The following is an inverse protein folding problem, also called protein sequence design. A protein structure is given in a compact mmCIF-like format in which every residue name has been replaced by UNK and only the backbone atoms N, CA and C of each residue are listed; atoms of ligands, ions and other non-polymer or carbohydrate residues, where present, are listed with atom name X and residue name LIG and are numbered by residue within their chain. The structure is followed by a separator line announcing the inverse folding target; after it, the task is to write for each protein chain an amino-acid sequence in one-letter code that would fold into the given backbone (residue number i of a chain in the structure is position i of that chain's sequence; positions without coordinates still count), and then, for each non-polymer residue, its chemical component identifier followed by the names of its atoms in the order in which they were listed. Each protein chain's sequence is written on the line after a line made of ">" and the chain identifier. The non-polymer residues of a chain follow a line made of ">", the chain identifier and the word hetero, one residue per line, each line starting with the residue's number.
data_IF_102076883626
#
_entry.id   IF_102076883626
#
_cell.length_a   1.000
_cell.length_b   1.000
_cell.length_c   1.000
_cell.angle_alpha   90.00
_cell.angle_beta   90.00
_cell.angle_gamma   90.00
#
_symmetry.space_group_name_H-M   'P 1'
#
loop_
_entity.id
_entity.type
_entity.pdbx_description
1 polymer ?
#
# COMPACT_ATOMS: atom_id res chain seq x y z
N UNK A 1 -2.99 -19.88 8.54
CA UNK A 1 -3.42 -18.34 8.50
C UNK A 1 -2.97 -17.78 9.49
N UNK A 2 -2.51 -16.97 9.24
CA UNK A 2 -1.32 -15.97 10.13
C UNK A 2 -2.22 -15.53 11.43
N UNK A 3 -1.89 -15.56 12.73
CA UNK A 3 -2.64 -15.29 13.93
C UNK A 3 -1.92 -13.60 13.94
N UNK A 4 -3.57 -12.71 13.63
CA UNK A 4 -3.25 -11.35 14.33
C UNK A 4 -3.67 -11.01 15.22
N UNK A 5 -3.15 -9.98 15.44
CA UNK A 5 -4.55 -9.36 16.91
C UNK A 5 -4.20 -7.60 16.67
N UNK A 6 -4.96 -7.33 17.07
CA UNK A 6 -5.57 -6.22 17.15
C UNK A 6 -4.36 -4.63 17.56
N UNK A 7 -4.00 -3.82 17.08
CA UNK A 7 -3.21 -2.58 17.58
C UNK A 7 -3.87 -1.54 17.63
N UNK A 8 -3.81 -1.02 18.93
CA UNK A 8 -3.76 0.32 19.37
C UNK A 8 -2.68 1.31 19.55
N UNK A 9 -1.75 2.18 18.97
CA UNK A 9 -0.84 2.61 19.45
C UNK A 9 -1.13 4.20 19.33
N UNK A 10 -1.51 4.85 20.58
CA UNK A 10 -1.47 6.53 20.82
C UNK A 10 -0.45 7.36 21.43
N UNK A 11 0.19 8.55 20.96
CA UNK A 11 0.85 8.97 21.28
C UNK A 11 0.70 10.45 21.26
N UNK A 12 0.45 11.38 22.11
CA UNK A 12 0.03 12.59 22.09
C UNK A 12 0.39 13.85 21.17
N UNK A 13 0.06 14.31 20.93
CA UNK A 13 -0.12 15.08 19.71
C UNK A 13 0.21 14.36 17.80
N UNK A 14 0.01 13.02 18.06
CA UNK A 14 -0.10 12.46 16.93
C UNK A 14 -0.62 11.63 16.66
N UNK A 15 -1.07 11.58 15.27
CA UNK A 15 -2.14 10.63 14.70
C UNK A 15 -2.09 9.12 15.03
N UNK A 16 -3.29 8.18 15.79
CA UNK A 16 -3.34 6.82 16.23
C UNK A 16 -2.60 6.04 15.30
N UNK A 17 -2.04 4.86 15.53
CA UNK A 17 -1.75 3.83 14.43
C UNK A 17 -2.57 2.55 15.13
N UNK A 18 -4.20 2.37 14.30
CA UNK A 18 -5.05 1.57 14.23
C UNK A 18 -5.08 0.07 13.76
N UNK A 19 -5.39 -0.52 13.65
CA UNK A 19 -5.06 -1.81 13.02
C UNK A 19 -4.92 -3.30 13.42
N UNK A 20 -4.48 -3.98 12.60
CA UNK A 20 -4.17 -5.15 12.94
C UNK A 20 -2.84 -5.96 12.69
N UNK A 21 -2.21 -6.59 13.51
CA UNK A 21 -0.43 -6.61 13.48
C UNK A 21 -0.56 -8.19 13.44
N UNK A 22 0.03 -8.39 11.90
CA UNK A 22 0.21 -10.22 11.53
C UNK A 22 2.14 -9.96 12.20
N UNK A 23 1.48 -11.45 13.37
CA UNK A 23 3.02 -11.63 14.51
C UNK A 23 3.02 -12.88 13.49
N UNK A 24 4.47 -13.50 13.28
CA UNK A 24 5.65 -14.51 13.56
C UNK A 24 5.68 -15.25 14.29
N UNK A 25 5.71 -16.56 14.55
CA UNK A 25 6.09 -17.02 15.24
C UNK A 25 7.79 -17.32 15.18
N UNK A 26 8.60 -16.78 15.12
CA UNK A 26 9.96 -16.27 14.92
C UNK A 26 10.65 -14.49 14.41
N UNK A 27 11.61 -14.38 14.14
CA UNK A 27 12.42 -12.96 14.12
C UNK A 27 11.59 -13.20 12.54
N UNK A 28 11.15 -11.82 12.18
CA UNK A 28 11.04 -10.79 11.05
C UNK A 28 11.84 -10.67 10.16
N UNK A 29 12.18 -11.18 8.63
CA UNK A 29 12.66 -10.60 8.06
C UNK A 29 12.54 -9.48 7.29
N UNK A 30 11.65 -8.24 7.17
CA UNK A 30 10.81 -7.48 6.95
C UNK A 30 9.72 -7.46 7.46
N UNK A 31 9.11 -6.00 6.89
CA UNK A 31 8.14 -5.25 7.90
C UNK A 31 7.11 -4.29 6.46
N UNK A 32 5.68 -4.94 6.40
CA UNK A 32 5.11 -4.28 5.29
C UNK A 32 4.02 -3.67 6.17
N UNK A 33 3.33 -2.06 5.91
CA UNK A 33 2.70 -1.12 6.40
C UNK A 33 1.68 -1.69 4.89
N UNK A 34 0.07 -1.68 5.32
CA UNK A 34 -0.72 -1.80 3.90
C UNK A 34 -1.94 -0.82 4.79
N UNK A 35 -2.64 -0.14 4.26
CA UNK A 35 -4.07 0.79 4.08
C UNK A 35 -4.33 0.47 3.06
N UNK A 36 -5.76 1.07 3.37
CA UNK A 36 -7.26 0.60 2.97
C UNK A 36 -7.84 1.75 1.48
N UNK A 37 -8.39 1.71 0.75
CA UNK A 37 -8.91 2.24 -0.15
C UNK A 37 -9.70 3.15 0.48
N UNK A 38 -10.38 4.47 0.05
CA UNK A 38 -11.46 5.81 0.40
C UNK A 38 -12.50 5.05 0.87
N UNK A 39 -12.99 4.16 0.27
CA UNK A 39 -14.12 3.53 0.76
C UNK A 39 -14.46 2.13 1.34
N UNK A 40 -13.16 1.66 1.79
CA UNK A 40 -12.80 0.69 2.94
C UNK A 40 -12.35 0.76 4.44
N UNK A 41 -11.58 0.19 5.09
CA UNK A 41 -10.78 0.17 6.32
C UNK A 41 -9.82 -0.94 5.92
N UNK A 42 -8.67 -1.18 7.20
CA UNK A 42 -8.12 -2.44 7.27
C UNK A 42 -8.22 -3.61 7.50
N UNK A 43 -9.99 -3.79 7.75
CA UNK A 43 -10.10 -5.09 7.25
C UNK A 43 -10.82 -5.34 6.07
N UNK A 44 -10.32 -4.88 5.10
CA UNK A 44 -10.71 -5.22 3.74
C UNK A 44 -10.74 -6.56 3.37
N UNK A 45 -11.02 -7.35 2.88
CA UNK A 45 -10.59 -8.61 2.01
C UNK A 45 -8.71 -9.01 1.51
N UNK A 46 -8.95 -7.79 0.56
CA UNK A 46 -8.04 -7.77 -0.13
C UNK A 46 -6.76 -7.73 0.66
N UNK A 47 -6.78 -6.78 1.59
CA UNK A 47 -5.67 -6.31 2.68
C UNK A 47 -5.50 -7.33 3.65
N UNK A 48 -6.45 -8.28 3.71
CA UNK A 48 -6.25 -9.35 4.67
C UNK A 48 -5.59 -10.94 4.18
N UNK A 49 -5.68 -11.04 2.59
CA UNK A 49 -5.17 -11.89 2.19
C UNK A 49 -3.62 -11.86 1.93
N UNK A 50 -3.82 -9.92 1.15
CA UNK A 50 -2.37 -9.88 0.85
C UNK A 50 -1.24 -9.64 2.03
N UNK A 51 -1.39 -9.66 3.58
CA UNK A 51 -1.63 -9.58 4.49
C UNK A 51 -1.17 -11.03 4.90
N UNK A 52 -1.92 -11.82 5.22
CA UNK A 52 -1.28 -13.64 5.26
C UNK A 52 -0.45 -13.91 4.09
N UNK A 53 -0.40 -14.04 3.02
CA UNK A 53 0.87 -14.41 2.14
C UNK A 53 1.76 -13.61 2.51
N UNK A 54 2.20 -12.34 2.73
CA UNK A 54 3.40 -11.71 3.38
C UNK A 54 3.33 -11.99 4.17
N UNK A 55 3.27 -12.09 5.51
CA UNK A 55 3.08 -12.98 6.74
C UNK A 55 3.40 -14.45 6.73
N UNK A 56 2.96 -15.06 6.12
CA UNK A 56 3.70 -16.69 5.51
C UNK A 56 4.91 -16.73 4.94
N UNK A 57 5.29 -15.59 4.41
CA UNK A 57 6.69 -15.50 4.22
C UNK A 57 7.89 -14.68 4.77
N UNK A 58 7.36 -14.41 6.06
CA UNK A 58 8.13 -13.82 6.81
C UNK A 58 8.31 -12.04 7.33
N UNK A 59 7.13 -11.87 6.64
CA UNK A 59 7.34 -10.70 7.04
C UNK A 59 6.29 -9.95 8.20
N UNK A 60 6.76 -9.41 8.80
CA UNK A 60 5.64 -8.52 10.53
C UNK A 60 4.86 -7.40 9.21
N UNK A 61 3.72 -7.94 9.17
CA UNK A 61 2.63 -6.94 8.70
C UNK A 61 1.47 -6.09 9.71
N UNK A 62 1.41 -5.34 9.08
CA UNK A 62 0.64 -4.06 9.41
C UNK A 62 -0.22 -3.73 8.91
N UNK A 63 -1.61 -3.91 8.86
CA UNK A 63 -2.97 -3.78 8.20
C UNK A 63 -3.54 -2.58 9.19
N UNK A 64 -3.68 -0.84 8.89
CA UNK A 64 -3.94 0.30 9.76
C UNK A 64 -5.15 1.16 8.73
N UNK A 65 -5.83 1.51 9.45
CA UNK A 65 -6.85 2.64 9.36
C UNK A 65 -6.02 3.84 9.21
N UNK A 66 -6.21 4.33 7.95
CA UNK A 66 -5.80 5.90 8.11
C UNK A 66 -6.54 6.80 9.08
N UNK A 67 -5.72 7.97 9.04
CA UNK A 67 -6.49 9.03 10.19
C UNK A 67 -8.05 9.18 9.64
N UNK A 68 -8.67 9.44 8.32
CA UNK A 68 -9.64 10.11 8.11
C UNK A 68 -10.90 8.84 8.23
N UNK A 69 -10.22 7.17 8.33
CA UNK A 69 -11.36 6.60 9.02
C UNK A 69 -11.73 6.30 10.29
N UNK A 70 -10.29 6.20 11.09
CA UNK A 70 -10.35 6.35 12.16
C UNK A 70 -10.92 7.65 12.51
N UNK A 71 -11.41 8.80 12.25
CA UNK A 71 -12.13 10.00 12.52
C UNK A 71 -13.92 9.37 12.12
N UNK A 72 -14.06 8.88 11.37
CA UNK A 72 -15.02 8.85 10.13
C UNK A 72 -15.52 7.51 10.17
N UNK A 73 -16.17 6.57 10.47
CA UNK A 73 -16.23 4.97 10.18
C UNK A 73 -17.07 4.85 8.70
N UNK A 74 -17.43 5.84 8.04
CA UNK A 74 -18.28 6.31 6.88
C UNK A 74 -17.99 7.44 6.08
N UNK A 75 -17.83 7.42 4.90
CA UNK A 75 -17.47 8.64 3.92
C UNK A 75 -15.90 8.69 3.11
N UNK A 76 -15.63 9.62 1.87
CA UNK A 76 -14.63 9.60 1.45
C UNK A 76 -13.50 10.35 2.33
N UNK A 77 -12.50 10.42 2.08
CA UNK A 77 -11.50 11.39 2.65
C UNK A 77 -11.35 12.60 2.28
N UNK A 78 -10.85 13.70 3.39
CA UNK A 78 -11.35 15.56 3.43
C UNK A 78 -10.57 15.27 3.12
N UNK A 79 -10.09 17.08 2.34
CA UNK A 79 -8.84 17.24 2.76
C UNK A 79 -7.16 17.17 1.13
N UNK A 80 -6.21 17.52 1.80
CA UNK A 80 -5.28 17.23 1.01
C UNK A 80 -4.73 15.74 1.28
N UNK A 81 -5.09 15.11 2.41
CA UNK A 81 -4.24 13.86 2.54
C UNK A 81 -3.31 14.13 3.50
N UNK A 82 -2.70 15.11 4.33
CA UNK A 82 -1.63 14.99 4.79
C UNK A 82 -1.87 14.49 6.11
N UNK A 83 -2.64 14.65 7.12
CA UNK A 83 -3.07 13.87 7.67
C UNK A 83 -2.98 12.78 7.64
N UNK A 84 -3.44 11.85 6.71
CA UNK A 84 -3.49 10.15 6.41
C UNK A 84 -2.13 9.62 6.32
N UNK A 85 -0.77 10.94 5.41
CA UNK A 85 0.70 10.27 5.24
C UNK A 85 1.30 10.55 6.81
N UNK A 86 0.81 11.63 7.51
CA UNK A 86 1.36 11.56 9.21
C UNK A 86 1.17 10.44 9.96
N UNK A 87 -0.47 9.60 9.61
CA UNK A 87 -0.37 9.00 10.20
C UNK A 87 0.37 7.12 9.82
N UNK A 88 0.43 7.48 8.03
CA UNK A 88 1.04 6.23 7.57
C UNK A 88 2.55 6.41 8.05
N UNK A 89 2.89 7.73 7.84
CA UNK A 89 4.55 7.95 8.77
C UNK A 89 4.83 7.10 9.78
N UNK A 90 4.00 7.41 10.71
CA UNK A 90 4.04 7.26 12.30
C UNK A 90 3.87 5.36 12.06
N UNK A 91 2.73 4.82 11.22
CA UNK A 91 3.14 3.42 11.39
C UNK A 91 4.15 2.74 10.47
N UNK A 92 4.61 3.26 9.87
CA UNK A 92 6.09 2.91 9.17
C UNK A 92 6.68 3.11 10.06
N UNK A 93 7.20 3.82 10.93
CA UNK A 93 8.38 4.28 12.01
C UNK A 93 7.83 2.76 13.31
N UNK A 94 6.79 2.51 13.85
CA UNK A 94 6.62 1.88 14.62
C UNK A 94 7.00 0.49 14.18
N UNK A 95 6.48 0.00 12.67
CA UNK A 95 7.46 -1.09 12.45
C UNK A 95 8.41 -1.33 12.23
N UNK A 96 8.88 -0.17 11.51
CA UNK A 96 10.48 -0.48 11.68
C UNK A 96 11.47 -0.40 12.74
N UNK A 97 10.23 -0.07 14.20
CA UNK A 97 11.05 -0.40 15.37
C UNK A 97 10.81 -2.08 15.95
N UNK A 98 10.11 -2.44 15.43
CA UNK A 98 9.52 -4.27 15.84
C UNK A 98 10.41 -4.31 14.53
N UNK A 99 10.90 -4.48 13.69
CA UNK A 99 11.96 -5.46 12.48
C UNK A 99 12.99 -4.61 12.01
N UNK A 100 13.95 -5.22 12.18
CA UNK A 100 15.19 -4.78 11.76
C UNK A 100 15.72 -5.14 10.33
N UNK A 101 14.75 -5.58 9.35
CA UNK A 101 14.69 -5.77 8.04
C UNK A 101 14.46 -4.40 7.33
N UNK A 102 14.21 -5.23 6.40
CA UNK A 102 13.22 -4.70 4.95
C UNK A 102 11.62 -3.57 5.50
N UNK A 103 11.31 -2.35 5.30
CA UNK A 103 10.46 -2.08 5.51
C UNK A 103 9.34 -1.37 3.83
N UNK A 104 8.28 -2.12 3.88
CA UNK A 104 7.35 -1.94 2.61
C UNK A 104 6.07 -1.15 3.66
N UNK A 105 5.65 -0.04 2.53
CA UNK A 105 4.74 0.42 2.82
C UNK A 105 3.77 0.35 1.70
N UNK A 106 2.19 0.23 1.50
CA UNK A 106 1.59 0.56 0.25
C UNK A 106 0.06 0.38 0.95
N UNK A 107 0.14 -0.11 -0.06
CA UNK A 107 -2.34 -0.24 0.32
C UNK A 107 -2.82 -0.14 -1.29
N UNK A 108 -4.30 0.23 -0.94
CA UNK A 108 -5.11 -0.15 -1.85
C UNK A 108 -5.75 1.79 -2.23
N UNK A 109 -5.70 1.41 -3.84
CA UNK A 109 -6.52 2.77 -4.10
C UNK A 109 -6.06 3.82 -3.27
N UNK A 110 -6.54 4.56 -2.76
CA UNK A 110 -6.39 5.85 -1.88
C UNK A 110 -5.60 6.01 -1.39
N UNK A 111 -5.16 4.93 -0.45
CA UNK A 111 -3.88 4.43 0.68
C UNK A 111 -2.84 4.13 -0.22
N UNK A 112 -2.69 3.54 -1.18
CA UNK A 112 -1.59 3.18 -2.41
C UNK A 112 -0.89 4.87 -2.47
N UNK A 113 -1.53 5.53 -2.94
CA UNK A 113 -1.74 6.89 -3.79
C UNK A 113 -1.07 7.57 -2.38
N UNK A 114 -1.38 7.43 -1.60
CA UNK A 114 -1.24 8.24 -0.09
C UNK A 114 0.53 7.75 0.39
N UNK A 115 0.58 6.19 -0.11
CA UNK A 115 1.82 5.70 0.23
C UNK A 115 3.09 6.48 -0.40
N UNK A 116 2.51 6.54 -1.61
CA UNK A 116 3.65 6.65 -3.04
C UNK A 116 3.90 8.34 -2.62
N UNK A 117 2.84 9.03 -2.39
CA UNK A 117 2.83 10.85 -2.09
C UNK A 117 4.15 11.23 -0.90
N UNK A 118 3.49 9.93 -0.18
CA UNK A 118 4.61 10.03 1.07
C UNK A 118 6.11 9.74 1.04
N UNK A 119 6.43 8.97 0.26
CA UNK A 119 7.74 7.95 -0.44
C UNK A 119 8.57 9.24 -1.36
N UNK A 120 7.60 9.99 -1.80
CA UNK A 120 8.22 11.13 -2.76
C UNK A 120 8.50 12.54 -1.84
N UNK A 121 7.76 12.38 -0.59
CA UNK A 121 7.85 13.55 0.20
C UNK A 121 9.49 13.44 1.38
N UNK A 122 9.24 11.93 1.26
CA UNK A 122 10.12 11.50 2.26
C UNK A 122 10.61 10.08 2.12
N UNK A 123 11.59 10.17 1.23
CA UNK A 123 12.61 8.57 0.32
C UNK A 123 13.02 8.05 1.54
N UNK A 124 13.31 7.82 2.15
CA UNK A 124 14.12 7.34 4.04
C UNK A 124 12.83 6.73 4.57
N UNK A 125 11.52 7.01 4.28
CA UNK A 125 10.27 6.04 4.95
C UNK A 125 10.14 4.89 4.75
N UNK A 126 10.72 4.09 3.89
CA UNK A 126 10.48 2.76 3.53
C UNK A 126 11.36 2.37 2.29
N UNK A 127 11.51 1.00 2.03
CA UNK A 127 12.70 0.50 1.55
C UNK A 127 11.83 -0.28 0.08
N UNK A 128 10.74 0.08 -0.27
CA UNK A 128 9.72 0.16 -0.75
C UNK A 128 8.18 -0.11 -1.13
N UNK A 129 7.77 -0.02 -2.35
CA UNK A 129 6.22 0.70 -2.10
C UNK A 129 5.68 -0.80 -2.89
N UNK A 130 4.14 -1.33 -2.17
CA UNK A 130 3.40 -1.42 -2.60
C UNK A 130 1.83 -1.47 -3.41
N UNK A 131 1.82 -1.06 -4.55
CA UNK A 131 0.56 0.12 -5.02
C UNK A 131 -0.14 -0.87 -5.17
N UNK A 132 -1.79 -1.30 -4.65
CA UNK A 132 -2.88 -2.39 -5.33
C UNK A 132 -3.96 -1.29 -6.16
N UNK A 133 -4.04 -1.46 -7.13
CA UNK A 133 -5.09 -1.07 -7.80
C UNK A 133 -5.00 0.78 -7.66
N UNK A 134 -3.29 1.21 -8.49
CA UNK A 134 -3.36 2.65 -8.00
C UNK A 134 -4.02 3.45 -8.76
N UNK A 135 -5.21 4.54 -8.38
CA UNK A 135 -6.03 5.29 -8.71
C UNK A 135 -5.44 6.42 -9.62
N UNK A 136 -4.95 6.16 -11.01
CA UNK A 136 -4.20 7.18 -11.98
C UNK A 136 -5.05 8.59 -11.93
N UNK A 137 -6.19 8.37 -12.02
CA UNK A 137 -6.85 9.39 -12.75
C UNK A 137 -8.22 8.95 -12.17
N UNK A 138 -9.55 9.97 -11.97
CA UNK A 138 -11.09 9.64 -12.06
C UNK A 138 -11.72 8.92 -13.45
N UNK A 139 -12.65 8.21 -12.90
CA UNK A 139 -13.07 7.39 -13.86
C UNK A 139 -13.30 8.37 -14.75
N UNK A 140 -13.31 8.34 -16.49
CA UNK A 140 -13.81 9.16 -17.39
C UNK A 140 -12.92 10.31 -17.27
N UNK A 141 -11.89 10.14 -16.49
CA UNK A 141 -11.49 11.84 -16.78
C UNK A 141 -9.73 11.44 -16.78
N UNK A 142 -9.31 11.06 -18.16
CA UNK A 142 -8.21 10.77 -17.82
C UNK A 142 -7.11 12.15 -18.08
N UNK A 143 -7.52 12.86 -18.32
CA UNK A 143 -6.66 14.38 -18.22
C UNK A 143 -6.37 15.04 -16.80
N UNK A 144 -6.91 14.16 -15.74
CA UNK A 144 -7.07 14.39 -14.73
C UNK A 144 -5.70 13.34 -13.85
N UNK A 145 -4.79 13.54 -14.08
CA UNK A 145 -3.33 12.39 -13.71
C UNK A 145 -3.21 13.00 -12.22
N UNK A 146 -2.90 11.75 -11.53
CA UNK A 146 -2.58 11.83 -10.16
C UNK A 146 -0.97 11.28 -9.89
N UNK A 147 -0.18 11.51 -10.59
CA UNK A 147 0.88 11.20 -10.94
C UNK A 147 2.20 12.52 -10.69
N UNK A 148 1.80 13.69 -10.23
CA UNK A 148 2.53 14.80 -10.13
C UNK A 148 3.75 14.68 -9.20
N UNK A 149 3.70 13.70 -8.32
CA UNK A 149 5.09 13.01 -7.71
C UNK A 149 5.53 12.20 -8.04
N UNK A 150 5.02 11.63 -9.40
CA UNK A 150 6.23 10.42 -9.94
C UNK A 150 8.12 10.62 -10.48
N UNK A 151 7.92 11.74 -10.41
CA UNK A 151 9.15 12.23 -11.27
C UNK A 151 10.16 12.02 -9.86
N UNK A 152 9.48 12.56 -8.71
CA UNK A 152 10.21 12.68 -7.09
C UNK A 152 10.53 11.57 -6.65
N UNK A 153 9.64 10.42 -7.14
CA UNK A 153 9.86 9.18 -6.28
C UNK A 153 10.92 8.27 -6.51
N UNK A 154 12.23 8.08 -5.91
CA UNK A 154 13.21 7.57 -5.31
C UNK A 154 12.92 5.89 -4.71
N UNK A 155 11.93 5.68 -4.25
CA UNK A 155 12.18 4.43 -3.63
C UNK A 155 10.87 3.36 -4.90
N UNK A 156 12.12 2.14 -4.77
CA UNK A 156 11.23 0.86 -5.98
C UNK A 156 9.95 0.83 -5.50
N UNK A 157 9.00 0.77 -6.92
CA UNK A 157 7.69 0.23 -6.56
C UNK A 157 7.14 -0.95 -7.19
N UNK A 158 6.31 -1.82 -6.79
CA UNK A 158 5.60 -3.04 -7.34
C UNK A 158 4.19 -2.36 -7.51
N UNK A 159 3.23 -2.07 -8.66
CA UNK A 159 1.73 -1.64 -9.07
C UNK A 159 1.33 -2.78 -9.43
N UNK A 160 0.13 -3.21 -8.34
CA UNK A 160 -0.64 -4.16 -9.15
C UNK A 160 -1.95 -3.72 -9.82
N UNK A 161 -1.90 -4.08 -11.15
CA UNK A 161 -2.68 -3.45 -11.48
C UNK A 161 -4.03 -4.13 -12.49
N UNK A 162 -5.24 -4.07 -12.14
CA UNK A 162 -6.25 -4.91 -13.35
C UNK A 162 -6.48 -4.77 -14.06
N UNK A 163 -6.32 -5.23 -15.20
CA UNK A 163 -6.15 -4.71 -17.15
C UNK A 163 -8.11 -3.95 -17.25
N UNK A 164 -8.93 -4.17 -16.71
CA UNK A 164 -9.96 -3.70 -16.68
C UNK A 164 -10.27 -2.39 -15.38
N UNK A 165 -9.66 -2.13 -15.11
CA UNK A 165 -9.43 -0.92 -13.87
C UNK A 165 -10.02 0.49 -14.58
N UNK A 166 -11.44 1.10 -13.95
CA UNK A 166 -11.85 2.17 -14.56
C UNK A 166 -10.74 3.45 -14.16
N UNK A 167 -10.18 3.65 -13.10
CA UNK A 167 -9.22 4.41 -12.72
C UNK A 167 -7.74 4.53 -13.53
N UNK A 168 -7.44 3.71 -14.80
CA UNK A 168 -6.48 3.76 -15.50
C UNK A 168 -6.20 2.34 -16.30
N UNK A 169 -5.88 2.42 -17.24
CA UNK A 169 -5.64 1.16 -18.42
C UNK A 169 -3.96 1.13 -18.08
N UNK A 170 -3.83 -0.27 -18.18
CA UNK A 170 -2.24 -0.43 -18.08
C UNK A 170 -1.67 -0.02 -18.90
N UNK A 171 -1.52 0.37 -20.02
CA UNK A 171 -1.07 1.48 -21.07
C UNK A 171 -0.70 2.42 -20.15
N UNK A 172 -1.87 3.37 -20.01
CA UNK A 172 -1.92 4.57 -19.46
C UNK A 172 -1.07 4.67 -17.98
N UNK A 173 -0.79 3.30 -17.28
CA UNK A 173 0.02 2.80 -16.28
C UNK A 173 1.40 2.78 -16.47
N UNK A 174 1.96 2.33 -17.60
CA UNK A 174 3.08 1.93 -18.08
C UNK A 174 3.25 3.22 -18.47
N UNK A 175 2.77 3.84 -19.31
CA UNK A 175 3.14 5.45 -19.43
C UNK A 175 3.55 6.76 -18.62
N UNK A 176 2.11 6.56 -17.49
CA UNK A 176 3.05 7.02 -16.46
C UNK A 176 4.16 6.85 -15.59
N UNK A 177 4.27 5.38 -15.14
CA UNK A 177 5.23 5.25 -14.57
C UNK A 177 6.77 5.21 -15.14
N UNK A 178 6.74 5.40 -16.31
CA UNK A 178 8.04 5.93 -16.76
C UNK A 178 8.82 6.67 -16.63
N UNK A 179 8.25 7.93 -16.09
CA UNK A 179 8.93 9.20 -15.42
C UNK A 179 9.34 8.95 -14.04
N UNK A 180 9.08 8.15 -13.58
CA UNK A 180 9.26 7.04 -11.99
C UNK A 180 11.08 6.83 -12.34
N UNK A 181 12.03 7.30 -11.10
CA UNK A 181 13.45 7.41 -11.52
C UNK A 181 13.57 6.17 -10.77
N UNK A 182 12.82 5.27 -10.14
CA UNK A 182 13.66 4.25 -8.91
C UNK A 182 12.69 3.21 -9.97
N UNK A 183 13.33 1.88 -9.85
CA UNK A 183 12.94 0.60 -10.56
C UNK A 183 11.38 0.66 -10.00
N UNK A 184 10.93 0.12 -11.15
CA UNK A 184 9.40 0.13 -11.24
C UNK A 184 8.93 -1.52 -11.80
N UNK A 185 7.85 -2.22 -11.50
CA UNK A 185 7.45 -3.13 -12.03
C UNK A 185 6.06 -3.64 -11.70
N UNK A 186 5.34 -3.37 -12.65
CA UNK A 186 3.91 -3.62 -12.59
C UNK A 186 3.67 -5.09 -13.07
N UNK A 187 2.67 -5.52 -11.85
CA UNK A 187 1.95 -6.60 -12.33
C UNK A 187 0.64 -6.43 -12.82
N UNK A 188 0.16 -6.86 -13.97
CA UNK A 188 -1.34 -7.32 -14.60
C UNK A 188 -2.13 -8.32 -13.92
N UNK A 189 -3.36 -8.15 -13.13
CA UNK A 189 -4.24 -9.01 -12.94
C UNK A 189 -5.20 -8.71 -14.22
N UNK A 190 -5.04 -10.02 -14.89
CA UNK A 190 -6.21 -10.08 -15.84
C UNK A 190 -7.75 -10.18 -15.93
N UNK A 191 -8.40 -9.51 -16.68
CA UNK A 191 -9.91 -9.42 -16.34
C UNK A 191 -10.45 -8.61 -15.00
N UNK A 192 -9.48 -8.81 -14.04
CA UNK A 192 -9.38 -7.53 -12.87
C UNK A 192 -9.67 -6.35 -13.04
N UNK A 193 -10.77 -5.52 -12.28
CA UNK A 193 -10.97 -4.13 -12.00
C UNK A 193 -10.88 -3.94 -11.02
N UNK A 194 -10.74 -2.53 -10.88
CA UNK A 194 -10.29 -1.49 -9.39
C UNK A 194 -10.05 -2.57 -8.11
N UNK A 195 -10.70 -3.54 -7.85
CA UNK A 195 -10.98 -4.58 -6.47
C UNK A 195 -10.09 -5.74 -7.16
N UNK A 196 -9.12 -5.96 -7.73
CA UNK A 196 -8.28 -6.76 -8.21
C UNK A 196 -8.86 -8.18 -8.42
N UNK A 197 -9.90 -8.47 -8.35
CA UNK A 197 -11.13 -9.51 -8.74
C UNK A 197 -10.90 -10.27 -7.51
N UNK A 198 -12.21 -10.41 -6.97
CA UNK A 198 -12.57 -10.71 -5.70
C UNK A 198 -12.85 -12.25 -5.58
N UNK A 199 -12.11 -13.28 -6.29
CA UNK A 199 -11.95 -14.57 -6.11
C UNK A 199 -10.49 -15.03 -5.89
N UNK A 200 -9.55 -14.21 -5.77
CA UNK A 200 -8.21 -15.22 -5.46
C UNK A 200 -7.32 -13.88 -5.04
N UNK A 201 -7.60 -13.35 -3.84
CA UNK A 201 -6.62 -12.36 -3.30
C UNK A 201 -5.68 -12.45 -2.73
N UNK A 202 -5.53 -14.17 -2.45
CA UNK A 202 -4.24 -15.24 -2.25
C UNK A 202 -3.13 -14.96 -3.45
N UNK A 203 -3.55 -14.82 -4.39
CA UNK A 203 -2.63 -15.03 -5.76
C UNK A 203 -2.19 -13.65 -5.76
N UNK A 204 -2.95 -12.34 -5.74
CA UNK A 204 -3.03 -11.31 -5.78
C UNK A 204 -1.75 -11.14 -4.88
N UNK A 205 -1.17 -11.30 -3.86
CA UNK A 205 -0.61 -11.39 -2.56
C UNK A 205 0.44 -12.02 -3.20
N UNK A 206 0.90 -13.37 -3.61
CA UNK A 206 1.51 -14.59 -4.05
C UNK A 206 2.13 -13.30 -5.13
N UNK A 207 1.98 -13.05 -6.11
CA UNK A 207 2.39 -11.92 -7.75
C UNK A 207 2.86 -10.63 -6.47
N UNK A 208 2.19 -10.41 -6.17
CA UNK A 208 3.13 -8.84 -5.80
C UNK A 208 4.35 -8.82 -5.02
N UNK A 209 4.37 -10.20 -4.58
CA UNK A 209 5.27 -10.73 -3.04
C UNK A 209 6.71 -11.15 -4.14
N UNK A 210 6.58 -11.58 -4.99
CA UNK A 210 7.03 -12.15 -6.01
C UNK A 210 7.74 -10.76 -7.18
N UNK A 211 7.03 -10.19 -7.63
CA UNK A 211 7.84 -8.93 -7.88
C UNK A 211 8.58 -8.15 -7.03
N UNK A 212 7.61 -7.71 -5.49
CA UNK A 212 8.76 -7.52 -4.47
C UNK A 212 10.31 -7.94 -4.51
N UNK A 213 10.39 -9.30 -4.80
CA UNK A 213 11.51 -10.25 -4.34
C UNK A 213 12.33 -9.68 -5.85
N UNK A 214 11.73 -9.74 -6.93
CA UNK A 214 12.69 -9.68 -7.62
C UNK A 214 13.49 -8.01 -7.81
N UNK A 215 12.23 -7.08 -7.70
CA UNK A 215 13.03 -5.51 -7.47
C UNK A 215 14.30 -5.59 -6.47
N UNK A 216 13.88 -6.61 -5.31
CA UNK A 216 15.30 -6.07 -3.68
C UNK A 216 16.10 -7.03 -4.66
N UNK A 217 16.53 -7.59 -5.91
CA UNK A 217 17.54 -8.26 -6.28
C UNK A 217 18.20 -7.60 -7.43
N UNK A 218 18.29 -6.44 -7.76
CA UNK A 218 18.79 -4.86 -8.14
C UNK A 218 19.33 -4.21 -7.89
#
# INVERSE_FOLDING_TARGET
>A
MSRFESLLNETPNAPAVRGFLHRLDGPAGGGLVLTHGAGSNSNAPLLVAVADVFAGSGFLVLRCDLPFRQARPHGPPLGSGAQDRAGLRRAAGLLRELTPGRLLIGGHSYGGRQASMLAAEDPAVADGLLLLSYPLHPPKRPEQLRTAHFAKLQTPAVFVHGSRDPFGSLEEMREAASVIPAPVEIVEIEGAAHDLGRRDYDQVGRRALAALTRLAAL
#
